data_IF_789491316522
#
_entry.id   IF_789491316522
#
_cell.length_a   1.000
_cell.length_b   1.000
_cell.length_c   1.000
_cell.angle_alpha   90.00
_cell.angle_beta   90.00
_cell.angle_gamma   90.00
#
_symmetry.space_group_name_H-M   'P 1'
#
loop_
_entity.id
_entity.type
_entity.pdbx_description
1 polymer ?
#
# COMPACT_ATOMS: atom_id res chain seq x y z
N UNK A 1 -11.84 22.97 5.20
CA UNK A 1 -11.98 20.86 5.61
C UNK A 1 -10.07 20.79 5.57
N UNK A 2 -10.02 20.11 7.01
CA UNK A 2 -8.76 19.07 6.55
C UNK A 2 -9.01 17.90 6.23
N UNK A 3 -7.79 17.34 4.83
CA UNK A 3 -7.99 15.83 4.53
C UNK A 3 -7.78 15.10 4.81
N UNK A 4 -8.82 13.89 5.00
CA UNK A 4 -9.03 13.08 5.87
C UNK A 4 -7.55 12.10 5.40
N UNK A 5 -6.59 12.10 6.63
CA UNK A 5 -5.63 11.77 6.22
C UNK A 5 -5.57 10.02 5.85
N UNK A 6 -4.49 9.17 5.09
CA UNK A 6 -4.96 7.59 4.94
C UNK A 6 -4.81 6.84 6.16
N UNK A 7 -5.83 6.27 5.82
CA UNK A 7 -5.24 4.72 7.13
C UNK A 7 -4.99 3.46 6.51
N UNK A 8 -4.07 3.30 7.41
CA UNK A 8 -2.79 2.28 6.48
C UNK A 8 -3.39 0.60 6.89
N UNK A 9 -4.39 0.69 7.98
CA UNK A 9 -4.74 -0.29 8.47
C UNK A 9 -5.87 -0.96 7.84
N UNK A 10 -5.95 -0.76 6.27
CA UNK A 10 -7.14 -1.58 5.66
C UNK A 10 -6.90 -2.53 4.54
N UNK A 11 -6.06 -3.49 4.77
CA UNK A 11 -5.92 -4.27 4.02
C UNK A 11 -6.01 -5.55 4.85
N UNK A 12 -6.35 -5.43 6.01
CA UNK A 12 -6.66 -6.71 6.58
C UNK A 12 -7.82 -8.06 5.91
N UNK A 13 -8.47 -7.41 5.16
CA UNK A 13 -9.60 -8.50 4.52
C UNK A 13 -9.45 -7.85 3.50
N UNK A 14 -8.12 -8.00 2.88
CA UNK A 14 -7.70 -8.06 1.55
C UNK A 14 -8.15 -8.99 0.46
N UNK A 15 -8.73 -10.33 0.67
CA UNK A 15 -9.02 -11.49 -0.04
C UNK A 15 -10.66 -10.92 -0.11
N UNK A 16 -10.97 -10.43 0.96
CA UNK A 16 -12.95 -9.87 0.48
C UNK A 16 -13.05 -9.31 -0.56
N UNK A 17 -12.03 -8.00 -0.50
CA UNK A 17 -11.96 -7.03 -1.59
C UNK A 17 -11.74 -7.09 -3.17
N UNK A 18 -10.39 -8.40 -2.79
CA UNK A 18 -10.04 -9.16 -4.43
C UNK A 18 -11.00 -9.61 -5.02
N UNK A 19 -12.09 -10.53 -4.05
CA UNK A 19 -13.45 -11.32 -4.33
C UNK A 19 -14.40 -10.54 -5.00
N UNK A 20 -14.60 -9.22 -4.65
CA UNK A 20 -15.51 -8.33 -4.96
C UNK A 20 -15.28 -7.94 -6.40
N UNK A 21 -13.88 -7.21 -6.30
CA UNK A 21 -13.15 -7.00 -7.81
C UNK A 21 -13.03 -7.78 -9.22
N UNK A 22 -12.73 -9.26 -8.39
CA UNK A 22 -12.73 -9.94 -9.75
C UNK A 22 -14.26 -10.45 -10.19
N UNK A 23 -15.50 -9.87 -9.50
CA UNK A 23 -17.13 -10.28 -10.13
C UNK A 23 -17.17 -8.63 -10.67
N UNK A 24 -16.27 -7.52 -10.45
CA UNK A 24 -16.44 -6.38 -10.93
C UNK A 24 -16.26 -6.43 -12.46
N UNK A 25 -15.19 -6.93 -12.36
CA UNK A 25 -14.64 -7.53 -13.96
C UNK A 25 -15.32 -7.85 -15.07
N UNK A 26 -16.08 -8.56 -14.43
CA UNK A 26 -17.01 -9.35 -15.54
C UNK A 26 -18.33 -8.31 -16.07
N UNK A 27 -18.47 -7.48 -15.06
CA UNK A 27 -20.00 -6.55 -15.13
C UNK A 27 -19.92 -5.29 -15.09
N UNK A 28 -18.60 -4.64 -14.75
CA UNK A 28 -18.37 -3.27 -15.06
C UNK A 28 -19.01 -2.56 -16.27
N UNK A 29 -19.02 -3.27 -17.66
CA UNK A 29 -19.63 -2.22 -18.91
C UNK A 29 -20.72 -2.45 -18.75
N UNK A 30 -21.67 -3.36 -18.02
CA UNK A 30 -22.98 -3.16 -18.32
C UNK A 30 -23.72 -2.32 -16.68
N UNK A 31 -22.76 -1.94 -15.98
CA UNK A 31 -23.66 -0.86 -14.88
C UNK A 31 -23.92 0.64 -15.21
N UNK A 32 -25.31 0.17 -14.89
CA UNK A 32 -26.11 1.50 -15.22
C UNK A 32 -25.61 2.84 -14.31
N UNK A 33 -25.03 2.99 -13.14
CA UNK A 33 -24.57 4.03 -12.50
C UNK A 33 -23.09 4.48 -12.53
N UNK A 34 -22.77 3.26 -13.60
CA UNK A 34 -21.50 4.30 -13.89
C UNK A 34 -21.40 4.78 -15.79
N UNK A 35 -22.36 4.98 -15.96
CA UNK A 35 -23.05 5.76 -17.11
C UNK A 35 -22.43 7.07 -17.53
N UNK A 36 -22.16 7.94 -16.47
CA UNK A 36 -21.66 9.24 -16.44
C UNK A 36 -19.79 9.12 -16.56
N UNK A 37 -19.17 8.28 -16.48
CA UNK A 37 -18.13 8.00 -16.98
C UNK A 37 -17.60 7.92 -18.51
N UNK A 38 -18.65 7.92 -19.16
CA UNK A 38 -18.44 7.51 -20.35
C UNK A 38 -18.49 9.29 -21.26
N UNK A 39 -19.23 10.27 -20.19
CA UNK A 39 -18.70 11.70 -20.14
C UNK A 39 -17.16 11.97 -20.54
N UNK A 40 -16.18 11.11 -19.56
CA UNK A 40 -14.96 11.87 -19.40
C UNK A 40 -14.58 12.08 -21.00
N UNK A 41 -13.71 13.09 -21.26
CA UNK A 41 -12.81 13.34 -22.50
C UNK A 41 -11.39 13.66 -22.30
N UNK A 42 -10.64 13.10 -22.58
CA UNK A 42 -9.21 13.41 -22.32
C UNK A 42 -8.57 13.49 -24.02
N UNK A 43 -7.85 14.38 -23.89
CA UNK A 43 -7.45 14.43 -25.40
C UNK A 43 -6.18 14.06 -26.11
N UNK A 44 -6.19 12.86 -25.10
CA UNK A 44 -5.11 11.66 -25.09
C UNK A 44 -5.23 10.31 -24.79
N UNK A 45 -4.18 9.45 -25.50
CA UNK A 45 -4.31 7.73 -25.69
C UNK A 45 -5.17 7.51 -23.80
N UNK A 46 -5.03 7.86 -23.04
CA UNK A 46 -5.52 7.27 -21.83
C UNK A 46 -7.25 7.67 -21.52
N UNK A 47 -7.75 8.06 -22.22
CA UNK A 47 -9.36 8.11 -22.60
C UNK A 47 -10.07 6.98 -21.97
N UNK A 48 -9.72 6.03 -23.26
CA UNK A 48 -10.49 4.53 -22.90
C UNK A 48 -10.32 4.16 -21.00
N UNK A 49 -8.81 4.23 -21.04
CA UNK A 49 -8.88 3.78 -19.87
C UNK A 49 -8.79 4.17 -18.83
N UNK A 50 -8.95 5.63 -18.53
CA UNK A 50 -10.05 6.36 -17.33
C UNK A 50 -11.06 6.31 -17.36
N UNK A 51 -12.29 5.75 -18.68
CA UNK A 51 -13.19 5.78 -18.92
C UNK A 51 -13.65 4.42 -17.92
N UNK A 52 -12.77 3.20 -18.45
CA UNK A 52 -12.85 2.02 -18.32
C UNK A 52 -12.90 1.73 -16.65
N UNK A 53 -11.42 2.86 -15.89
CA UNK A 53 -11.50 2.36 -14.81
C UNK A 53 -12.05 3.51 -14.15
N UNK A 54 -12.87 4.23 -14.89
CA UNK A 54 -13.98 4.54 -13.72
C UNK A 54 -14.70 4.15 -13.56
N UNK A 55 -15.27 3.35 -14.85
CA UNK A 55 -16.85 2.25 -14.47
C UNK A 55 -16.21 1.36 -13.29
N UNK A 56 -15.17 0.72 -13.41
CA UNK A 56 -14.58 -0.54 -12.80
C UNK A 56 -15.05 0.54 -11.13
N UNK A 57 -14.60 1.41 -10.80
CA UNK A 57 -14.58 1.91 -9.75
C UNK A 57 -15.59 2.36 -9.28
N UNK A 58 -16.92 2.90 -10.03
CA UNK A 58 -18.37 2.94 -9.70
C UNK A 58 -18.74 1.53 -8.95
N UNK A 59 -19.00 0.49 -9.94
CA UNK A 59 -19.60 -0.53 -10.21
C UNK A 59 -18.67 -1.36 -8.93
N UNK A 60 -17.31 -1.00 -8.40
CA UNK A 60 -16.79 -1.44 -6.82
C UNK A 60 -17.57 -0.85 -5.51
N UNK A 61 -17.58 0.17 -5.78
CA UNK A 61 -18.13 0.94 -5.13
C UNK A 61 -19.55 0.14 -4.82
N UNK A 62 -20.66 0.17 -5.61
CA UNK A 62 -21.33 -0.27 -5.65
C UNK A 62 -21.94 -1.39 -5.10
N UNK A 63 -20.83 -2.96 -5.65
CA UNK A 63 -21.47 -3.71 -5.02
C UNK A 63 -20.54 -3.53 -3.35
N UNK A 64 -19.70 -2.84 -2.97
CA UNK A 64 -19.31 -3.44 -1.26
C UNK A 64 -20.49 -1.94 -0.45
N UNK A 65 -20.71 -1.21 -1.26
CA UNK A 65 -22.33 -1.23 -0.79
C UNK A 65 -23.41 -2.07 -0.30
N UNK A 66 -23.68 -2.36 -1.35
CA UNK A 66 -24.86 -3.59 -1.38
C UNK A 66 -24.56 -4.62 -0.59
N UNK A 67 -23.48 -5.50 -0.29
CA UNK A 67 -22.89 -6.17 0.63
C UNK A 67 -23.17 -5.71 2.03
N UNK A 68 -23.81 -4.22 2.00
CA UNK A 68 -23.99 -3.43 3.19
C UNK A 68 -25.17 -3.28 3.50
N UNK A 69 -26.27 -4.12 3.68
CA UNK A 69 -27.72 -3.95 3.32
C UNK A 69 -28.24 -3.39 5.09
N UNK A 70 -27.41 -3.30 5.93
CA UNK A 70 -28.18 -3.43 7.40
C UNK A 70 -27.04 -2.48 8.45
N UNK A 71 -27.34 -2.08 9.33
CA UNK A 71 -26.73 -1.31 10.79
C UNK A 71 -25.62 -2.72 11.25
N UNK A 72 -25.35 -3.78 10.24
CA UNK A 72 -24.50 -4.73 10.69
C UNK A 72 -23.47 -5.40 9.66
N UNK A 73 -23.16 -4.02 9.11
CA UNK A 73 -21.80 -3.58 8.42
C UNK A 73 -20.79 -4.37 9.26
N UNK A 74 -20.19 -5.17 8.42
CA UNK A 74 -19.00 -6.10 9.00
C UNK A 74 -17.96 -5.14 9.32
N UNK A 75 -16.50 -4.62 10.16
CA UNK A 75 -15.62 -4.04 9.90
C UNK A 75 -14.72 -3.71 8.75
N UNK A 76 -14.92 -4.70 7.97
CA UNK A 76 -14.78 -4.57 6.08
C UNK A 76 -14.86 -3.60 5.73
N UNK A 77 -16.29 -3.23 6.25
CA UNK A 77 -17.07 -2.06 5.17
C UNK A 77 -17.32 -0.76 6.29
N UNK A 78 -16.36 -0.57 7.33
CA UNK A 78 -16.31 0.58 7.91
C UNK A 78 -14.94 1.41 7.12
N UNK A 79 -14.18 0.53 6.48
CA UNK A 79 -12.89 1.29 5.70
C UNK A 79 -12.74 0.85 4.39
N UNK A 80 -13.79 0.82 3.97
CA UNK A 80 -13.82 0.10 2.49
C UNK A 80 -13.49 1.73 1.58
N UNK A 81 -14.17 2.66 1.97
CA UNK A 81 -13.49 3.79 1.46
C UNK A 81 -12.47 4.31 1.44
N UNK A 82 -11.22 4.28 2.33
CA UNK A 82 -9.77 3.82 2.44
C UNK A 82 -9.17 3.41 1.64
N UNK A 83 -9.94 2.05 1.44
CA UNK A 83 -9.57 1.24 0.41
C UNK A 83 -10.16 1.55 -1.19
N UNK A 84 -10.36 1.90 -1.00
CA UNK A 84 -11.08 2.35 -2.64
C UNK A 84 -10.45 3.56 -3.28
N UNK A 85 -9.64 4.67 -2.17
CA UNK A 85 -9.09 5.52 -2.39
C UNK A 85 -7.59 4.86 -2.81
N UNK A 86 -6.93 4.06 -1.92
CA UNK A 86 -5.95 3.29 -2.31
C UNK A 86 -6.04 2.59 -3.59
N UNK A 87 -7.21 1.57 -4.05
CA UNK A 87 -7.23 0.70 -5.09
C UNK A 87 -7.27 1.83 -6.30
N UNK A 88 -8.12 3.01 -6.17
CA UNK A 88 -8.19 3.70 -7.68
C UNK A 88 -6.52 4.54 -8.00
N UNK A 89 -5.94 4.83 -6.80
CA UNK A 89 -4.70 5.12 -6.90
C UNK A 89 -3.37 4.22 -7.73
N UNK A 90 -3.94 2.88 -6.64
CA UNK A 90 -2.85 1.76 -7.61
C UNK A 90 -2.81 1.52 -8.97
N UNK A 91 -4.32 1.42 -9.68
CA UNK A 91 -5.03 1.51 -10.95
C UNK A 91 -4.10 2.32 -11.76
N UNK A 92 -4.30 3.86 -11.42
CA UNK A 92 -3.64 4.57 -12.06
C UNK A 92 -2.42 4.76 -12.02
N UNK A 93 -1.64 4.37 -10.87
CA UNK A 93 -0.05 3.78 -11.25
C UNK A 93 0.21 2.92 -12.22
N UNK A 94 -0.20 1.69 -11.79
CA UNK A 94 -0.18 0.74 -12.87
C UNK A 94 -0.39 0.67 -14.37
N UNK A 95 -1.13 1.80 -14.83
CA UNK A 95 -1.62 1.71 -15.99
C UNK A 95 -0.46 3.04 -16.41
N UNK A 96 0.67 4.00 -15.77
CA UNK A 96 1.11 5.03 -15.71
C UNK A 96 0.32 6.19 -16.12
N UNK A 97 -1.02 6.56 -15.62
CA UNK A 97 -1.73 7.66 -16.18
C UNK A 97 -0.98 8.91 -15.59
N UNK A 98 -0.80 9.86 -16.55
CA UNK A 98 -0.59 11.31 -16.20
C UNK A 98 -1.39 11.97 -14.52
N UNK A 99 -0.45 12.64 -14.07
CA UNK A 99 -1.27 13.18 -13.27
C UNK A 99 -2.41 14.22 -13.52
N UNK A 100 -2.26 15.31 -14.45
CA UNK A 100 -3.60 15.56 -15.37
C UNK A 100 -4.50 14.83 -15.52
N UNK A 101 -4.22 13.49 -15.74
CA UNK A 101 -6.00 12.69 -16.20
C UNK A 101 -6.18 12.24 -14.87
N UNK A 102 -5.57 11.95 -13.86
CA UNK A 102 -5.92 11.50 -12.85
C UNK A 102 -7.04 12.45 -12.05
N UNK A 103 -6.65 13.72 -12.27
CA UNK A 103 -7.04 14.64 -11.48
C UNK A 103 -8.50 15.14 -12.56
N UNK A 104 -8.51 14.75 -13.68
CA UNK A 104 -10.06 14.51 -14.45
C UNK A 104 -10.79 13.50 -14.17
N UNK A 105 -10.32 12.38 -13.58
CA UNK A 105 -11.02 11.09 -13.00
C UNK A 105 -11.35 11.34 -11.56
N UNK A 106 -10.82 11.80 -11.06
CA UNK A 106 -11.02 12.41 -9.70
C UNK A 106 -12.51 13.32 -9.35
N UNK A 107 -12.62 14.25 -10.00
CA UNK A 107 -13.27 15.34 -10.68
C UNK A 107 -14.33 15.04 -11.02
N UNK A 108 -14.32 13.98 -12.15
CA UNK A 108 -15.52 13.29 -12.62
C UNK A 108 -16.49 12.68 -11.50
N UNK A 109 -15.36 12.03 -11.01
CA UNK A 109 -16.36 10.90 -9.63
C UNK A 109 -16.88 11.76 -8.40
N UNK A 110 -16.17 13.04 -8.30
CA UNK A 110 -16.68 13.60 -7.23
C UNK A 110 -17.94 14.72 -7.62
N UNK A 111 -18.07 14.97 -9.05
CA UNK A 111 -18.85 15.75 -9.31
C UNK A 111 -20.49 14.77 -9.55
N UNK A 112 -20.13 13.52 -9.83
CA UNK A 112 -21.26 12.61 -10.42
C UNK A 112 -21.70 11.08 -9.39
N UNK A 113 -20.72 10.93 -8.18
CA UNK A 113 -21.29 10.07 -7.34
C UNK A 113 -22.06 10.28 -6.37
N UNK A 114 -22.71 11.72 -6.01
CA UNK A 114 -24.00 11.95 -5.17
C UNK A 114 -25.19 11.79 -5.75
N UNK A 115 -25.24 11.49 -7.09
CA UNK A 115 -26.77 11.07 -7.37
C UNK A 115 -26.89 9.64 -7.07
N UNK A 116 -26.07 8.71 -6.10
CA UNK A 116 -25.80 7.35 -6.13
C UNK A 116 -25.50 7.44 -5.10
N UNK A 117 -25.17 8.08 -4.04
CA UNK A 117 -24.40 8.28 -2.81
C UNK A 117 -25.27 9.16 -1.83
N UNK A 118 -26.21 8.84 -1.51
CA UNK A 118 -27.59 9.43 -0.49
C UNK A 118 -26.91 9.95 0.41
N UNK A 119 -25.55 9.25 0.62
CA UNK A 119 -24.95 10.03 2.37
C UNK A 119 -24.03 10.72 1.98
N UNK A 120 -23.50 10.86 1.01
CA UNK A 120 -22.46 10.62 0.32
C UNK A 120 -21.25 10.88 1.43
N UNK A 121 -21.19 9.47 1.95
CA UNK A 121 -20.00 8.93 2.75
C UNK A 121 -18.94 8.60 1.93
N UNK A 122 -18.77 8.56 0.26
CA UNK A 122 -17.31 8.26 -0.33
C UNK A 122 -17.56 9.62 -0.85
N UNK A 123 -18.50 10.38 -1.81
CA UNK A 123 -17.96 11.66 -2.38
C UNK A 123 -16.96 12.21 -1.47
N UNK A 124 -17.50 12.41 -0.25
CA UNK A 124 -16.67 13.44 0.84
C UNK A 124 -14.95 12.60 0.96
N UNK A 125 -15.04 11.77 0.98
CA UNK A 125 -13.99 10.86 1.35
C UNK A 125 -13.26 10.49 0.10
N UNK A 126 -13.36 11.09 -0.90
CA UNK A 126 -12.85 10.50 -1.95
C UNK A 126 -11.17 11.62 -2.22
N UNK A 127 -10.32 10.95 -1.91
CA UNK A 127 -9.25 12.15 -2.16
C UNK A 127 -7.99 11.13 -3.04
N UNK A 128 -7.28 12.06 -3.48
CA UNK A 128 -5.89 11.73 -4.05
C UNK A 128 -5.05 10.79 -3.43
N UNK A 129 -4.24 9.94 -3.09
CA UNK A 129 -3.30 9.67 -1.87
C UNK A 129 -2.04 10.26 -2.89
N UNK A 130 -1.27 10.78 -1.61
CA UNK A 130 -0.30 11.38 -1.82
C UNK A 130 1.08 10.19 -2.16
N UNK A 131 1.84 10.66 -3.16
CA UNK A 131 2.97 9.67 -3.24
C UNK A 131 3.51 9.18 -2.41
N UNK A 132 3.43 9.73 -0.88
CA UNK A 132 4.64 9.23 0.08
C UNK A 132 3.62 8.05 0.64
N UNK A 133 2.55 8.58 1.00
CA UNK A 133 1.44 7.50 1.55
C UNK A 133 1.04 6.73 0.60
N UNK A 134 1.17 6.70 -0.91
CA UNK A 134 0.92 5.53 -1.27
C UNK A 134 2.09 4.81 -1.81
N UNK A 135 3.40 5.03 -1.35
CA UNK A 135 4.35 4.25 -1.65
C UNK A 135 4.27 3.10 0.24
N UNK A 136 4.08 3.65 0.88
CA UNK A 136 3.80 2.83 2.32
C UNK A 136 3.02 2.17 2.05
N UNK A 137 1.56 2.69 1.86
CA UNK A 137 0.26 1.53 1.32
C UNK A 137 0.24 0.62 0.70
N UNK A 138 1.24 1.05 -0.32
CA UNK A 138 1.64 -0.32 -1.88
C UNK A 138 2.68 -1.25 -1.38
N UNK A 139 3.26 -1.08 -0.05
CA UNK A 139 4.48 -1.11 0.32
C UNK A 139 3.14 -2.80 1.12
N UNK A 140 2.24 -2.71 2.10
CA UNK A 140 1.16 -3.33 2.94
C UNK A 140 0.43 -3.93 1.94
N UNK A 141 -0.13 -3.58 0.66
CA UNK A 141 -0.69 -4.09 -0.20
C UNK A 141 0.02 -5.35 -0.46
N UNK A 142 1.23 -5.36 -1.32
CA UNK A 142 1.94 -6.39 -1.56
C UNK A 142 2.32 -7.39 -0.16
N UNK A 143 2.19 -7.31 0.75
CA UNK A 143 2.64 -8.32 2.00
C UNK A 143 1.40 -8.73 2.38
N UNK A 144 0.38 -7.95 2.61
CA UNK A 144 -0.62 -8.56 2.51
C UNK A 144 -1.12 -9.38 1.37
N UNK A 145 -1.07 -9.36 0.24
CA UNK A 145 -1.10 -10.11 -1.11
C UNK A 145 -0.50 -10.99 -0.59
N UNK A 146 1.04 -10.99 -0.63
CA UNK A 146 1.68 -12.46 -0.17
C UNK A 146 1.01 -13.21 0.68
N UNK A 147 0.89 -12.91 1.67
CA UNK A 147 0.49 -13.32 3.51
C UNK A 147 -1.10 -14.52 2.93
N UNK A 148 -1.89 -13.20 2.37
CA UNK A 148 -3.23 -14.15 2.05
C UNK A 148 -3.08 -14.80 0.30
N UNK A 149 -2.11 -14.76 0.04
CA UNK A 149 -1.66 -15.27 -1.36
C UNK A 149 -1.75 -17.11 -1.72
N UNK A 150 -1.82 -17.44 -2.82
CA UNK A 150 -1.40 -18.85 -3.46
C UNK A 150 -0.51 -19.14 -3.45
N UNK A 151 0.09 -20.06 -4.20
CA UNK A 151 1.38 -20.36 -4.60
C UNK A 151 1.12 -20.51 -6.04
N UNK A 152 0.22 -20.54 -6.39
CA UNK A 152 -0.26 -20.48 -7.82
C UNK A 152 0.62 -19.47 -9.02
N UNK A 153 1.06 -17.95 -8.24
CA UNK A 153 1.46 -17.27 -9.16
C UNK A 153 2.95 -17.46 -8.79
N UNK A 154 3.15 -18.18 -8.00
CA UNK A 154 4.65 -18.77 -7.82
C UNK A 154 5.34 -20.12 -8.07
N UNK A 155 4.65 -20.58 -9.68
CA UNK A 155 4.75 -21.58 -9.94
C UNK A 155 4.97 -22.82 -8.70
N UNK A 156 3.89 -22.67 -7.80
CA UNK A 156 3.70 -23.78 -6.51
C UNK A 156 5.16 -23.95 -5.61
N UNK A 157 6.09 -23.24 -5.70
CA UNK A 157 7.59 -23.25 -5.25
C UNK A 157 7.38 -22.23 -4.00
N UNK A 158 7.25 -23.23 -2.52
CA UNK A 158 7.05 -22.56 -1.36
C UNK A 158 8.64 -22.04 -1.23
N UNK A 159 9.81 -21.99 -1.81
CA UNK A 159 10.97 -21.23 -1.10
C UNK A 159 10.81 -19.90 -1.95
N UNK A 160 10.21 -19.96 -3.07
CA UNK A 160 10.67 -18.26 -3.75
C UNK A 160 9.03 -17.81 -2.97
N UNK A 161 8.03 -18.10 -2.72
CA UNK A 161 6.56 -17.73 -2.07
C UNK A 161 7.58 -17.18 -1.09
N UNK A 162 8.29 -17.88 0.28
CA UNK A 162 8.73 -17.39 1.25
C UNK A 162 9.89 -16.44 1.53
N UNK A 163 10.49 -16.78 0.35
CA UNK A 163 11.62 -15.26 -0.12
C UNK A 163 11.03 -13.99 -0.52
N UNK A 164 9.89 -13.99 -1.56
CA UNK A 164 9.53 -12.67 -1.60
C UNK A 164 8.87 -12.24 -0.48
N UNK A 165 7.82 -13.09 0.45
CA UNK A 165 7.20 -12.70 1.52
C UNK A 165 7.95 -12.49 2.46
N UNK A 166 9.39 -12.32 2.96
CA UNK A 166 10.45 -11.97 3.43
C UNK A 166 10.46 -10.62 3.25
N UNK A 167 11.20 -10.66 1.94
CA UNK A 167 11.56 -9.74 1.60
C UNK A 167 10.62 -7.95 1.33
N UNK A 168 9.07 -8.58 1.11
CA UNK A 168 8.47 -7.47 1.10
C UNK A 168 7.77 -7.19 2.84
N UNK A 169 7.85 -7.98 4.06
CA UNK A 169 8.33 -7.24 5.00
C UNK A 169 9.28 -6.87 5.46
N UNK A 170 10.44 -7.25 4.85
CA UNK A 170 11.86 -6.37 5.47
C UNK A 170 11.51 -4.94 4.85
N UNK A 171 11.30 -4.61 3.75
CA UNK A 171 11.15 -3.53 2.75
C UNK A 171 9.91 -2.85 3.73
N UNK A 172 9.33 -3.03 4.21
CA UNK A 172 8.61 -2.73 5.38
C UNK A 172 8.86 -2.22 6.49
N UNK A 173 9.94 -3.12 6.79
CA UNK A 173 10.42 -2.95 8.13
C UNK A 173 11.12 -1.67 7.94
N UNK A 174 11.91 -1.37 7.25
CA UNK A 174 12.98 -0.83 6.57
C UNK A 174 12.09 0.96 6.34
N UNK A 175 11.22 1.18 5.79
CA UNK A 175 10.77 2.22 5.55
C UNK A 175 10.11 2.69 7.26
N UNK A 176 9.43 1.86 8.09
CA UNK A 176 8.85 1.97 9.60
C UNK A 176 10.13 2.51 10.36
N UNK A 177 11.46 1.95 10.08
CA UNK A 177 12.26 2.17 11.02
C UNK A 177 13.50 3.68 10.87
N UNK A 178 13.76 2.93 9.39
CA UNK A 178 15.06 3.97 9.19
C UNK A 178 14.16 5.21 8.33
N UNK A 179 13.25 5.10 8.06
CA UNK A 179 13.09 6.28 7.34
C UNK A 179 11.98 7.19 7.97
N UNK A 180 11.64 6.34 8.93
CA UNK A 180 10.87 6.93 10.61
C UNK A 180 8.98 6.80 9.58
N UNK A 181 8.40 6.28 9.12
CA UNK A 181 7.39 5.86 8.43
C UNK A 181 6.64 5.52 9.91
N UNK A 182 6.21 6.39 10.79
CA UNK A 182 5.15 5.87 11.90
C UNK A 182 3.81 5.24 11.82
N UNK A 183 3.19 5.76 10.27
CA UNK A 183 2.02 5.19 10.29
C UNK A 183 1.94 3.83 9.87
N UNK A 184 2.78 3.17 9.41
CA UNK A 184 3.77 1.95 8.80
C UNK A 184 3.99 1.05 9.85
N UNK A 185 4.98 1.54 10.91
CA UNK A 185 5.31 1.31 12.02
C UNK A 185 4.27 0.40 12.62
N UNK A 186 2.96 1.40 13.01
CA UNK A 186 1.66 0.97 13.99
C UNK A 186 1.04 -0.59 13.05
N UNK A 187 1.02 -0.20 12.04
CA UNK A 187 0.33 -1.38 11.18
C UNK A 187 1.58 -2.52 10.96
N UNK A 188 2.38 -2.27 11.02
CA UNK A 188 3.59 -3.39 10.90
C UNK A 188 3.72 -4.51 12.55
N UNK A 189 3.16 -3.63 13.27
CA UNK A 189 3.10 -3.96 15.07
C UNK A 189 2.04 -4.98 14.75
N UNK A 190 0.86 -4.66 14.23
CA UNK A 190 -0.26 -5.54 13.86
C UNK A 190 -0.53 -6.62 13.42
N UNK A 191 0.28 -6.61 12.13
CA UNK A 191 0.16 -7.06 10.92
C UNK A 191 1.41 -8.60 11.86
N UNK A 192 2.01 -8.47 12.55
CA UNK A 192 3.08 -9.35 13.25
C UNK A 192 2.41 -9.64 14.01
N UNK A 193 1.40 -9.25 14.65
CA UNK A 193 0.30 -10.11 16.03
C UNK A 193 -0.04 -11.20 14.74
N UNK A 194 -0.64 -11.16 13.81
CA UNK A 194 -1.68 -11.44 13.16
C UNK A 194 -1.08 -12.39 12.15
N UNK A 195 0.68 -13.16 12.30
CA UNK A 195 1.01 -13.51 11.04
C UNK A 195 1.39 -14.64 12.41
N UNK A 196 1.71 -13.87 13.50
CA UNK A 196 2.32 -15.10 14.86
C UNK A 196 1.36 -15.52 14.93
N UNK A 197 -0.45 -15.09 15.03
CA UNK A 197 -1.56 -16.06 15.31
C UNK A 197 -1.70 -16.95 14.24
N UNK A 198 -1.46 -16.68 12.81
CA UNK A 198 -1.72 -17.62 12.05
C UNK A 198 -1.09 -17.45 10.90
N UNK A 199 -0.23 -18.42 10.49
CA UNK A 199 0.81 -18.15 9.33
C UNK A 199 0.01 -18.80 7.91
N UNK A 200 0.19 -18.11 7.44
CA UNK A 200 -0.14 -17.84 5.79
C UNK A 200 -1.85 -19.27 5.55
N UNK A 201 -2.78 -18.39 6.03
CA UNK A 201 -4.14 -19.12 6.21
C UNK A 201 -4.23 -19.86 4.78
N UNK A 202 -3.87 -19.37 3.50
CA UNK A 202 -4.46 -20.09 2.64
C UNK A 202 -3.76 -20.81 2.27
N UNK A 203 -2.20 -21.34 2.74
CA UNK A 203 -1.38 -21.90 1.89
C UNK A 203 -1.43 -23.67 2.49
N UNK A 204 -2.00 -24.72 2.00
CA UNK A 204 -1.76 -26.04 2.35
C UNK A 204 -0.51 -27.23 2.10
N UNK A 205 0.62 -26.77 0.68
CA UNK A 205 0.96 -27.25 0.04
C UNK A 205 2.30 -27.35 0.75
N UNK A 206 2.63 -26.19 1.86
CA UNK A 206 3.78 -26.38 2.30
C UNK A 206 4.24 -26.99 3.65
N UNK A 207 5.36 -26.91 3.71
CA UNK A 207 5.95 -27.76 5.38
C UNK A 207 5.22 -26.45 6.25
N UNK A 208 4.99 -26.69 7.40
CA UNK A 208 4.85 -25.51 8.52
C UNK A 208 6.27 -25.03 9.44
N UNK A 209 7.41 -26.22 9.12
CA UNK A 209 8.57 -25.91 9.89
C UNK A 209 9.23 -25.25 8.91
N UNK A 210 9.24 -24.70 7.69
CA UNK A 210 9.95 -23.97 6.43
C UNK A 210 8.98 -22.49 6.82
N UNK A 211 8.12 -22.18 7.12
CA UNK A 211 7.71 -21.03 7.37
C UNK A 211 8.22 -19.73 7.93
N UNK A 212 8.44 -18.69 7.24
CA UNK A 212 9.76 -17.70 8.20
C UNK A 212 9.48 -17.41 9.22
N UNK A 213 10.53 -17.18 9.96
CA UNK A 213 10.52 -16.15 11.46
C UNK A 213 10.52 -14.67 10.51
N UNK A 214 9.95 -14.28 11.32
CA UNK A 214 10.17 -12.53 11.27
C UNK A 214 10.78 -12.19 12.50
N UNK A 215 11.77 -11.06 12.15
CA UNK A 215 12.63 -10.62 12.83
C UNK A 215 11.68 -9.72 13.94
N UNK A 216 12.47 -9.56 14.91
CA UNK A 216 11.62 -8.79 16.59
C UNK A 216 11.59 -7.36 16.03
N UNK A 217 10.18 -6.79 16.33
CA UNK A 217 10.44 -5.24 15.62
C UNK A 217 10.95 -4.34 17.12
N UNK A 218 11.52 -5.20 18.03
CA UNK A 218 12.71 -4.51 19.44
C UNK A 218 14.27 -4.41 18.71
N UNK A 219 14.37 -5.46 17.06
CA UNK A 219 15.62 -5.58 17.08
C UNK A 219 15.83 -4.44 16.46
N UNK A 220 15.26 -3.36 15.49
CA UNK A 220 14.91 -2.30 14.87
C UNK A 220 14.88 -1.03 15.68
N UNK A 221 15.75 -0.98 16.81
CA UNK A 221 15.72 0.60 17.51
C UNK A 221 15.85 1.15 16.75
N UNK A 222 14.94 2.51 16.83
CA UNK A 222 15.34 3.89 15.96
C UNK A 222 16.57 4.31 17.23
N UNK A 223 17.65 4.59 16.51
CA UNK A 223 18.81 5.61 17.16
C UNK A 223 18.75 6.72 18.01
N UNK A 224 18.57 6.41 19.59
CA UNK A 224 18.06 7.49 20.47
C UNK A 224 19.11 7.77 20.22
N UNK A 225 18.99 9.56 19.78
CA UNK A 225 19.76 10.30 19.73
C UNK A 225 20.03 10.55 21.32
N UNK A 226 21.09 10.13 22.12
CA UNK A 226 21.29 10.14 23.89
C UNK A 226 22.58 10.81 23.64
N UNK A 227 23.04 12.19 23.89
CA UNK A 227 24.42 12.75 24.22
C UNK A 227 25.27 12.17 24.91
N UNK A 228 25.42 10.76 24.98
CA UNK A 228 26.44 10.16 24.82
C UNK A 228 27.02 9.82 23.54
N UNK A 229 28.36 8.89 23.89
CA UNK A 229 29.02 8.27 22.77
C UNK A 229 28.55 7.82 21.28
N UNK A 230 27.64 7.22 21.64
CA UNK A 230 26.38 6.63 20.62
C UNK A 230 25.96 8.03 19.65
N UNK A 231 26.45 9.58 19.62
CA UNK A 231 26.23 10.53 19.26
C UNK A 231 27.26 10.82 18.00
N UNK A 232 28.46 9.47 18.03
CA UNK A 232 29.55 9.24 16.92
C UNK A 232 28.81 8.91 16.01
N UNK A 233 28.48 9.82 14.97
CA UNK A 233 28.13 9.14 13.56
C UNK A 233 29.04 8.21 13.11
N UNK A 234 30.51 8.09 13.26
CA UNK A 234 30.96 7.22 12.79
C UNK A 234 30.46 5.54 13.33
N UNK A 235 30.08 5.91 14.51
CA UNK A 235 29.47 4.35 15.04
C UNK A 235 27.96 3.97 14.63
N UNK A 236 27.70 5.07 14.24
CA UNK A 236 26.13 5.09 13.84
C UNK A 236 26.50 4.65 12.20
N UNK A 237 27.28 4.95 11.84
CA UNK A 237 27.52 4.48 10.41
C UNK A 237 27.48 3.22 10.67
N UNK A 238 28.77 2.69 11.49
CA UNK A 238 29.28 0.95 12.08
C UNK A 238 27.92 0.18 11.99
N UNK A 239 27.09 1.13 12.80
CA UNK A 239 26.17 -0.17 13.28
C UNK A 239 24.94 -0.03 12.09
N UNK A 240 24.84 0.98 11.08
CA UNK A 240 23.75 0.90 9.81
C UNK A 240 24.33 -0.20 9.28
N UNK A 241 25.98 -0.10 8.70
CA UNK A 241 26.40 -0.45 7.50
C UNK A 241 27.02 -2.39 8.03
N UNK A 242 26.26 -2.86 9.28
CA UNK A 242 26.35 -3.96 10.12
C UNK A 242 24.66 -4.23 9.25
N UNK A 243 23.84 -3.66 9.99
CA UNK A 243 22.93 -4.13 9.86
C UNK A 243 22.11 -4.32 8.45
N UNK A 244 23.09 -3.39 7.29
CA UNK A 244 22.53 -3.69 6.12
C UNK A 244 22.65 -5.06 5.92
N UNK A 245 24.56 -5.97 6.27
CA UNK A 245 24.78 -7.07 5.56
C UNK A 245 24.18 -8.41 6.28
N UNK A 246 23.32 -8.21 7.72
CA UNK A 246 22.26 -8.74 8.23
C UNK A 246 21.43 -9.55 6.86
N UNK A 247 21.01 -8.47 6.33
CA UNK A 247 19.26 -8.63 5.64
C UNK A 247 19.61 -8.89 3.80
N UNK A 248 21.12 -8.87 3.23
CA UNK A 248 21.60 -9.01 2.22
C UNK A 248 21.19 -8.04 1.20
N UNK A 249 20.84 -6.35 1.64
CA UNK A 249 21.15 -5.27 1.33
C UNK A 249 22.41 -4.67 0.48
N UNK A 250 21.91 -3.96 -0.63
CA UNK A 250 23.20 -3.48 -1.51
C UNK A 250 23.67 -2.10 -0.45
N UNK A 251 25.00 -2.74 -0.13
CA UNK A 251 26.37 -1.84 0.61
C UNK A 251 26.31 -0.87 0.04
N UNK A 252 26.21 0.59 0.80
CA UNK A 252 26.78 2.13 0.25
C UNK A 252 28.54 1.39 0.48
N UNK A 253 28.83 1.41 -1.12
CA UNK A 253 30.45 1.53 -1.04
C UNK A 253 30.48 2.89 -1.65
N UNK A 254 31.97 2.90 -0.22
CA UNK A 254 32.64 4.05 -0.11
C UNK A 254 32.38 5.05 -1.10
N UNK A 255 32.82 4.85 -2.10
CA UNK A 255 33.01 5.52 -3.19
C UNK A 255 31.52 6.86 -3.50
N UNK A 256 30.22 6.49 -2.65
CA UNK A 256 29.06 7.26 -2.57
C UNK A 256 28.94 7.79 -1.22
N UNK A 257 29.84 7.98 -0.52
CA UNK A 257 29.85 8.81 0.60
C UNK A 257 30.52 9.80 0.95
N UNK A 258 31.74 9.74 0.07
CA UNK A 258 32.49 10.54 -0.13
C UNK A 258 31.71 12.18 -0.81
N UNK A 259 31.11 11.56 -2.11
CA UNK A 259 30.83 13.01 -2.62
C UNK A 259 29.38 12.87 -2.38
N UNK A 260 28.25 12.50 -1.10
CA UNK A 260 27.47 13.65 -0.48
C UNK A 260 28.18 14.14 0.21
N UNK A 261 28.91 13.87 1.62
CA UNK A 261 29.68 14.62 2.32
C UNK A 261 29.94 15.77 2.00
N UNK A 262 30.96 16.33 0.44
CA UNK A 262 31.59 16.98 -0.01
C UNK A 262 30.51 18.33 -0.12
N UNK A 263 29.17 17.27 -0.86
CA UNK A 263 28.00 18.38 -1.65
C UNK A 263 27.55 19.14 -0.03
N UNK A 264 27.18 18.46 0.94
CA UNK A 264 26.97 19.10 2.57
C UNK A 264 27.84 19.74 2.88
N UNK A 265 29.50 19.81 2.53
CA UNK A 265 30.05 20.91 3.23
C UNK A 265 30.26 22.14 2.35
N UNK A 266 29.99 21.90 0.81
CA UNK A 266 29.99 23.11 0.07
C UNK A 266 28.67 23.83 0.66
N UNK A 267 27.26 23.61 1.01
CA UNK A 267 26.20 24.46 0.96
C UNK A 267 26.80 24.79 2.53
N UNK A 268 27.36 24.51 3.35
CA UNK A 268 27.41 25.44 4.70
C UNK A 268 28.02 26.21 4.61
N UNK A 269 29.20 26.87 4.12
CA UNK A 269 29.95 28.02 3.73
C UNK A 269 29.58 28.65 2.48
N UNK A 270 28.30 29.15 2.26
CA UNK A 270 28.08 30.25 1.89
C UNK A 270 26.46 30.34 2.08
#
# INVERSE_FOLDING_TARGET
MAQEEPDYDIFKDLDVYETIIHEVYKEYSKEPTAKFCDNINLPNEYNNQVIVLCRKFVSFYKNLKKNCNSDNCSPVHKKYSSYLNFWISHQLELQSIPKNDKLVLYKNLKDNLQQYDEDRKLQVKLYNVNDNDFKSMNMLYKLYKNYNGSLSEYNNDCDKFFHLFKENYDKCLYRCYAEGDSKLCDVMNNFRKLYDNEKFPSLYNCKKDSFPLLPELSEYRPIKLTDSEDSNIGYQLVQTANFFKKFELPQLKRENVYYNFLYISLYIYH
#
